data_IF_860035810803
#
_entry.id   IF_860035810803
#
_cell.length_a   1.000
_cell.length_b   1.000
_cell.length_c   1.000
_cell.angle_alpha   90.00
_cell.angle_beta   90.00
_cell.angle_gamma   90.00
#
_symmetry.space_group_name_H-M   'P 1'
#
loop_
_entity.id
_entity.type
_entity.pdbx_description
1 polymer ?
2 polymer ?
3 polymer ?
4 polymer ?
5 non-polymer ?
6 water ?
#
# COMPACT_ATOMS: atom_id res chain seq x y z
N UNK A 6 10.10 14.06 3.06
CA UNK A 6 11.29 14.79 3.48
C UNK A 6 12.48 14.68 2.48
N UNK A 7 13.56 15.36 2.85
CA UNK A 7 14.75 15.47 2.03
C UNK A 7 15.40 14.10 1.78
N UNK A 8 15.33 13.26 2.82
CA UNK A 8 15.83 11.89 2.84
C UNK A 8 14.86 10.78 2.35
N UNK A 9 13.76 11.15 1.70
CA UNK A 9 12.70 10.17 1.39
C UNK A 9 13.25 9.07 0.49
N UNK A 10 12.67 7.87 0.59
CA UNK A 10 12.95 6.83 -0.38
C UNK A 10 14.27 6.17 -0.34
N UNK A 11 15.10 6.46 0.66
CA UNK A 11 16.38 5.80 0.82
C UNK A 11 16.35 4.95 2.07
N UNK A 12 16.46 3.63 1.94
CA UNK A 12 16.31 2.76 3.09
C UNK A 12 17.59 2.60 3.89
N UNK A 13 17.50 2.73 5.22
CA UNK A 13 18.68 2.58 6.09
C UNK A 13 19.39 1.29 5.89
N UNK A 14 18.70 0.19 5.68
CA UNK A 14 19.34 -1.12 5.65
C UNK A 14 19.77 -1.51 4.21
N UNK A 15 19.47 -0.67 3.21
CA UNK A 15 19.73 -1.04 1.82
C UNK A 15 20.48 0.08 1.13
N UNK A 16 19.80 1.09 0.59
CA UNK A 16 20.49 2.15 -0.15
C UNK A 16 21.57 2.78 0.69
N UNK A 17 21.34 3.02 1.96
CA UNK A 17 22.28 3.78 2.78
C UNK A 17 23.54 2.96 3.07
N UNK A 18 23.45 1.65 2.95
CA UNK A 18 24.60 0.75 3.12
C UNK A 18 25.06 0.13 1.78
N UNK A 19 24.60 0.68 0.65
CA UNK A 19 24.86 0.10 -0.66
C UNK A 19 24.60 -1.43 -0.78
N UNK A 20 23.52 -1.91 -0.18
CA UNK A 20 23.12 -3.31 -0.28
C UNK A 20 21.80 -3.37 -1.07
N UNK A 21 21.60 -4.48 -1.77
CA UNK A 21 20.46 -4.75 -2.62
C UNK A 21 19.57 -5.75 -1.91
N UNK A 22 18.26 -5.64 -2.09
CA UNK A 22 17.40 -6.65 -1.63
C UNK A 22 17.29 -7.69 -2.70
N UNK A 23 16.68 -8.79 -2.33
CA UNK A 23 16.68 -10.01 -3.14
C UNK A 23 16.03 -9.89 -4.50
N UNK A 24 15.02 -9.01 -4.67
CA UNK A 24 14.36 -8.92 -5.96
C UNK A 24 14.39 -7.55 -6.59
N UNK A 25 15.16 -6.68 -6.01
CA UNK A 25 15.36 -5.33 -6.52
C UNK A 25 15.81 -5.25 -8.01
N UNK A 26 16.72 -6.13 -8.37
CA UNK A 26 17.26 -6.03 -9.69
C UNK A 26 16.22 -6.34 -10.75
N UNK A 27 15.22 -7.12 -10.37
CA UNK A 27 14.12 -7.50 -11.29
C UNK A 27 13.39 -6.24 -11.72
N UNK A 28 13.22 -5.31 -10.79
CA UNK A 28 12.62 -4.02 -11.12
C UNK A 28 13.47 -3.24 -12.10
N UNK A 29 14.77 -3.15 -11.78
CA UNK A 29 15.66 -2.34 -12.60
C UNK A 29 15.73 -2.89 -14.00
N UNK A 30 15.79 -4.20 -14.10
CA UNK A 30 15.85 -4.86 -15.43
C UNK A 30 14.64 -4.51 -16.31
N UNK A 31 13.50 -4.18 -15.70
CA UNK A 31 12.29 -3.99 -16.48
C UNK A 31 12.28 -2.58 -17.03
N UNK A 32 13.16 -1.71 -16.52
CA UNK A 32 13.11 -0.25 -16.84
C UNK A 32 14.11 -0.11 -17.98
N UNK A 33 15.24 -0.80 -17.89
N UNK B 1 -1.45 -10.65 -0.15
CA UNK B 1 -0.58 -10.76 -1.38
C UNK B 1 -0.58 -12.24 -1.78
N UNK B 2 -0.87 -12.51 -3.06
CA UNK B 2 -0.95 -13.87 -3.59
C UNK B 2 0.31 -14.13 -4.39
N UNK B 3 0.97 -15.24 -4.11
CA UNK B 3 2.13 -15.71 -4.91
C UNK B 3 3.31 -14.72 -4.84
N UNK B 4 3.43 -14.14 -3.67
CA UNK B 4 4.58 -13.36 -3.27
C UNK B 4 5.53 -14.12 -2.38
N UNK B 5 6.39 -13.40 -1.71
CA UNK B 5 7.37 -14.00 -0.84
C UNK B 5 7.48 -13.22 0.46
N UNK B 6 8.10 -13.78 1.49
CA UNK B 6 8.32 -13.04 2.72
C UNK B 6 9.22 -11.83 2.47
N UNK B 7 8.89 -10.66 3.05
CA UNK B 7 9.75 -9.50 2.93
C UNK B 7 11.01 -9.68 3.72
N UNK B 8 12.07 -9.05 3.25
CA UNK B 8 13.26 -8.94 4.08
C UNK B 8 13.08 -7.89 5.16
N UNK B 9 13.85 -8.00 6.25
CA UNK B 9 13.83 -7.02 7.30
C UNK B 9 14.24 -5.65 6.74
N UNK B 10 13.43 -4.64 6.99
CA UNK B 10 13.74 -3.28 6.57
C UNK B 10 13.51 -2.98 5.09
N UNK B 11 12.90 -3.93 4.36
CA UNK B 11 12.78 -3.84 2.91
C UNK B 11 11.79 -2.72 2.49
N UNK B 12 10.77 -2.52 3.33
CA UNK B 12 9.71 -1.58 3.05
C UNK B 12 9.41 -0.74 4.30
N UNK B 13 10.34 0.15 4.68
CA UNK B 13 10.25 0.77 6.02
C UNK B 13 9.18 1.87 6.08
N UNK B 14 8.53 2.12 4.96
CA UNK B 14 7.38 3.02 4.86
C UNK B 14 6.06 2.28 5.05
N UNK B 15 6.08 0.95 5.14
CA UNK B 15 4.83 0.19 5.25
C UNK B 15 4.24 0.47 6.63
N UNK B 16 2.93 0.77 6.62
CA UNK B 16 2.14 0.98 7.83
C UNK B 16 1.01 -0.02 7.90
N UNK B 17 0.66 -0.44 9.14
CA UNK B 17 -0.51 -1.26 9.41
C UNK B 17 -1.56 -0.37 10.07
N UNK B 18 -2.74 -0.37 9.48
CA UNK B 18 -3.90 0.27 10.11
C UNK B 18 -4.63 -0.78 10.98
N UNK B 19 -4.75 -0.49 12.27
CA UNK B 19 -5.11 -1.50 13.25
C UNK B 19 -6.32 -0.99 14.04
N UNK B 20 -7.35 -1.81 14.06
CA UNK B 20 -8.57 -1.46 14.79
C UNK B 20 -8.33 -1.72 16.27
N UNK B 21 -8.77 -0.83 17.14
CA UNK B 21 -8.57 -1.07 18.59
C UNK B 21 -9.50 -2.15 19.16
N UNK B 22 -10.74 -2.18 18.74
CA UNK B 22 -11.73 -3.09 19.33
C UNK B 22 -12.85 -3.39 18.36
N UNK B 23 -13.02 -4.65 17.94
CA UNK B 23 -12.17 -5.80 18.18
C UNK B 23 -10.81 -5.55 17.57
N UNK B 24 -9.82 -6.34 17.94
CA UNK B 24 -8.48 -6.19 17.41
C UNK B 24 -8.45 -6.79 16.03
N UNK B 25 -8.06 -6.00 15.05
CA UNK B 25 -7.90 -6.58 13.76
C UNK B 25 -7.15 -5.68 12.80
N UNK B 26 -6.63 -6.33 11.79
CA UNK B 26 -5.95 -5.66 10.68
C UNK B 26 -7.01 -5.10 9.73
N UNK B 27 -6.99 -3.80 9.52
CA UNK B 27 -7.96 -3.19 8.66
C UNK B 27 -7.44 -3.03 7.20
N UNK B 28 -6.20 -2.61 7.08
CA UNK B 28 -5.64 -2.13 5.83
C UNK B 28 -4.16 -1.89 6.00
N UNK B 29 -3.48 -1.76 4.86
CA UNK B 29 -2.19 -1.13 4.83
C UNK B 29 -2.24 0.38 4.60
N UNK B 30 -1.09 0.99 4.67
CA UNK B 30 -0.91 2.41 4.48
C UNK B 30 0.58 2.65 4.28
N UNK B 31 0.95 3.89 4.06
CA UNK B 31 2.36 4.24 3.85
C UNK B 31 2.71 5.52 4.59
N UNK B 32 3.95 5.59 5.04
CA UNK B 32 4.50 6.74 5.73
C UNK B 32 5.13 7.69 4.69
N UNK B 33 4.64 8.91 4.64
CA UNK B 33 5.14 9.89 3.68
C UNK B 33 5.90 11.06 4.28
N UNK B 34 5.88 11.16 5.60
CA UNK B 34 6.72 12.13 6.32
C UNK B 34 6.66 11.72 7.77
N UNK B 35 7.19 12.53 8.65
CA UNK B 35 7.17 12.13 10.04
C UNK B 35 5.80 12.21 10.69
N UNK B 36 4.83 12.90 10.07
CA UNK B 36 3.53 13.10 10.71
C UNK B 36 2.35 12.68 9.80
N UNK B 37 2.62 12.23 8.57
CA UNK B 37 1.53 11.97 7.63
C UNK B 37 1.61 10.54 7.07
N UNK B 38 0.44 9.92 6.97
CA UNK B 38 0.27 8.55 6.44
C UNK B 38 -0.77 8.57 5.35
N UNK B 39 -0.48 7.87 4.27
CA UNK B 39 -1.32 7.81 3.12
C UNK B 39 -2.01 6.45 3.06
N UNK B 40 -3.29 6.40 2.73
CA UNK B 40 -4.01 5.13 2.57
C UNK B 40 -5.15 5.27 1.56
N UNK B 41 -5.96 4.22 1.42
CA UNK B 41 -7.11 4.23 0.52
C UNK B 41 -8.31 4.76 1.32
N UNK B 42 -9.09 5.62 0.70
CA UNK B 42 -10.29 6.12 1.39
C UNK B 42 -11.21 5.04 1.88
N UNK B 43 -11.39 4.00 1.09
CA UNK B 43 -12.35 2.95 1.45
C UNK B 43 -11.96 2.10 2.65
N UNK B 44 -10.71 2.21 3.12
CA UNK B 44 -10.27 1.60 4.38
C UNK B 44 -10.94 2.29 5.58
N UNK B 45 -11.36 3.54 5.40
CA UNK B 45 -11.92 4.40 6.47
C UNK B 45 -13.41 4.61 6.28
N UNK B 46 -13.88 4.75 5.04
CA UNK B 46 -15.28 5.06 4.77
C UNK B 46 -15.76 4.21 3.63
N UNK B 47 -16.65 3.26 3.91
CA UNK B 47 -17.27 2.53 2.83
C UNK B 47 -18.66 2.08 3.29
N UNK B 48 -19.64 2.94 2.99
CA UNK B 48 -21.02 2.70 3.48
C UNK B 48 -21.67 1.36 3.10
N UNK B 49 -21.40 0.77 1.94
CA UNK B 49 -22.05 -0.52 1.67
C UNK B 49 -21.65 -1.63 2.66
N UNK B 50 -20.54 -1.47 3.38
CA UNK B 50 -20.10 -2.47 4.38
C UNK B 50 -20.17 -1.86 5.74
N UNK B 51 -20.97 -0.81 5.87
CA UNK B 51 -21.16 -0.15 7.17
C UNK B 51 -19.92 0.32 7.86
N UNK B 52 -18.94 0.73 7.04
CA UNK B 52 -17.69 1.23 7.53
C UNK B 52 -17.61 2.79 7.51
N UNK B 53 -17.44 3.39 8.67
CA UNK B 53 -17.21 4.79 8.82
C UNK B 53 -16.48 5.00 10.10
N UNK B 54 -15.16 4.90 10.04
CA UNK B 54 -14.31 4.96 11.24
C UNK B 54 -13.95 6.40 11.60
N UNK B 55 -13.83 6.67 12.90
CA UNK B 55 -13.27 7.95 13.31
C UNK B 55 -11.85 7.79 13.79
N UNK B 56 -11.20 8.92 14.02
CA UNK B 56 -9.83 8.92 14.51
C UNK B 56 -9.63 8.05 15.76
N UNK B 57 -10.65 7.89 16.59
CA UNK B 57 -10.42 7.28 17.87
C UNK B 57 -10.59 5.78 17.76
N UNK B 58 -11.02 5.26 16.60
CA UNK B 58 -11.26 3.83 16.47
C UNK B 58 -9.99 3.04 16.10
N UNK B 59 -8.96 3.78 15.68
CA UNK B 59 -7.82 3.24 14.90
C UNK B 59 -6.49 3.57 15.52
N UNK B 60 -5.47 2.75 15.21
CA UNK B 60 -4.08 3.08 15.53
C UNK B 60 -3.30 2.79 14.29
N UNK B 61 -2.13 3.41 14.15
CA UNK B 61 -1.20 3.06 13.05
C UNK B 61 0.04 2.41 13.70
N UNK B 62 0.49 1.32 13.13
CA UNK B 62 1.60 0.58 13.66
C UNK B 62 2.66 0.61 12.56
N UNK B 63 3.84 1.12 12.91
CA UNK B 63 4.87 1.43 11.93
C UNK B 63 6.12 0.62 12.28
N UNK B 64 6.88 0.19 11.30
CA UNK B 64 8.07 -0.62 11.60
C UNK B 64 7.89 -2.13 11.77
N UNK B 65 6.75 -2.66 11.37
CA UNK B 65 6.39 -4.05 11.64
C UNK B 65 6.92 -5.02 10.59
N UNK B 66 7.02 -6.28 10.99
CA UNK B 66 7.36 -7.39 10.12
C UNK B 66 6.34 -8.47 10.38
N UNK B 67 6.26 -8.99 11.60
CA UNK B 67 5.26 -9.95 11.95
C UNK B 67 3.87 -9.37 11.81
N UNK B 68 2.90 -10.15 11.36
CA UNK B 68 1.52 -9.68 11.28
C UNK B 68 0.92 -9.55 12.67
N UNK B 69 1.19 -10.53 13.53
CA UNK B 69 0.44 -10.63 14.80
C UNK B 69 1.20 -10.25 16.08
N UNK B 70 2.52 -10.35 16.12
CA UNK B 70 3.23 -10.06 17.32
C UNK B 70 3.26 -8.57 17.63
N UNK B 71 3.31 -8.21 18.92
CA UNK B 71 3.69 -6.91 19.31
C UNK B 71 5.20 -6.87 19.34
N UNK B 72 5.79 -6.12 18.39
CA UNK B 72 7.22 -6.17 18.15
C UNK B 72 7.87 -5.10 18.99
N UNK B 73 7.95 -5.42 20.29
CA UNK B 73 8.43 -4.47 21.28
C UNK B 73 9.81 -3.89 20.91
N UNK B 74 10.00 -2.57 20.98
CA UNK B 74 11.21 -1.87 20.70
C UNK B 74 11.68 -1.91 19.28
N UNK B 75 10.77 -2.32 18.43
CA UNK B 75 10.94 -2.34 16.98
C UNK B 75 9.82 -1.51 16.33
N UNK B 76 8.60 -1.93 16.51
CA UNK B 76 7.48 -1.11 16.03
C UNK B 76 7.18 0.06 16.88
N UNK B 77 6.54 1.05 16.28
CA UNK B 77 5.98 2.20 16.98
C UNK B 77 4.51 2.30 16.69
N UNK B 78 3.75 2.51 17.76
CA UNK B 78 2.31 2.69 17.66
C UNK B 78 1.94 4.15 17.86
N UNK B 79 1.20 4.72 16.90
CA UNK B 79 0.79 6.10 16.97
C UNK B 79 -0.70 6.29 16.89
N UNK B 80 -1.19 7.32 17.57
CA UNK B 80 -2.60 7.70 17.50
C UNK B 80 -2.78 8.70 16.40
N UNK B 81 -4.01 8.85 15.91
CA UNK B 81 -4.37 9.77 14.84
C UNK B 81 -5.01 11.02 15.37
N UNK B 82 -4.57 12.14 14.85
CA UNK B 82 -5.15 13.47 15.13
C UNK B 82 -6.34 13.74 14.19
N UNK B 83 -6.20 13.48 12.88
CA UNK B 83 -7.28 13.80 11.96
C UNK B 83 -7.19 12.93 10.72
N UNK B 84 -8.34 12.58 10.19
CA UNK B 84 -8.47 11.88 8.91
C UNK B 84 -8.98 12.85 7.85
N UNK B 85 -8.36 12.83 6.67
CA UNK B 85 -8.82 13.61 5.50
C UNK B 85 -9.15 12.70 4.32
N UNK B 86 -10.41 12.61 3.90
CA UNK B 86 -10.81 11.86 2.75
C UNK B 86 -10.98 12.78 1.55
N UNK B 87 -10.55 12.37 0.36
CA UNK B 87 -10.73 13.17 -0.84
C UNK B 87 -12.20 13.55 -1.00
N UNK B 88 -12.48 14.85 -1.18
CA UNK B 88 -13.91 15.23 -1.20
C UNK B 88 -14.75 14.71 -2.36
N UNK B 89 -14.06 14.31 -3.42
CA UNK B 89 -14.64 13.66 -4.57
C UNK B 89 -14.44 12.10 -4.68
N UNK B 90 -14.12 11.47 -3.54
CA UNK B 90 -14.10 10.01 -3.44
C UNK B 90 -15.50 9.45 -3.74
N UNK B 91 -15.59 8.51 -4.65
CA UNK B 91 -16.82 7.88 -5.10
C UNK B 91 -16.93 6.47 -4.63
N UNK B 92 -17.59 6.26 -3.52
CA UNK B 92 -17.75 4.90 -3.05
C UNK B 92 -18.91 4.19 -3.70
N UNK B 93 -19.82 4.93 -4.34
CA UNK B 93 -21.06 4.28 -4.82
C UNK B 93 -20.91 3.48 -6.06
N UNK B 94 -19.91 3.80 -6.88
CA UNK B 94 -19.81 3.23 -8.23
C UNK B 94 -18.51 2.43 -8.46
N UNK B 95 -17.37 3.12 -8.45
CA UNK B 95 -16.13 2.48 -8.87
C UNK B 95 -14.90 2.83 -8.02
N UNK B 96 -15.05 3.39 -6.82
CA UNK B 96 -13.94 3.77 -5.93
C UNK B 96 -13.05 4.76 -6.61
N UNK B 97 -13.63 5.64 -7.42
CA UNK B 97 -12.83 6.74 -8.01
C UNK B 97 -12.26 7.64 -6.91
N UNK B 98 -10.98 8.03 -7.06
CA UNK B 98 -10.26 8.88 -6.11
C UNK B 98 -10.22 8.26 -4.74
N UNK B 99 -9.76 7.00 -4.70
CA UNK B 99 -9.69 6.19 -3.47
C UNK B 99 -8.42 6.50 -2.71
N UNK B 100 -8.43 7.61 -1.99
CA UNK B 100 -7.26 8.16 -1.35
C UNK B 100 -7.67 8.91 -0.10
N UNK B 101 -6.89 8.78 0.95
CA UNK B 101 -7.04 9.47 2.21
C UNK B 101 -5.70 9.72 2.85
N UNK B 102 -5.64 10.79 3.64
CA UNK B 102 -4.48 11.14 4.44
C UNK B 102 -4.86 11.08 5.91
N UNK B 103 -3.90 10.75 6.75
CA UNK B 103 -4.08 10.68 8.18
C UNK B 103 -2.94 11.44 8.80
N UNK B 104 -3.23 12.33 9.74
CA UNK B 104 -2.20 13.08 10.47
C UNK B 104 -2.05 12.48 11.84
N UNK B 105 -0.82 12.19 12.22
CA UNK B 105 -0.53 11.49 13.47
C UNK B 105 -0.53 12.55 14.58
N UNK B 106 -0.87 12.13 15.79
CA UNK B 106 -0.88 13.08 16.91
C UNK B 106 0.50 13.64 17.18
N UNK B 107 1.51 12.78 17.06
CA UNK B 107 2.87 13.23 17.29
C UNK B 107 3.78 12.64 16.21
N UNK B 108 4.83 13.36 15.86
CA UNK B 108 5.80 12.89 14.86
C UNK B 108 6.41 11.59 15.29
N UNK B 109 6.73 10.71 14.37
CA UNK B 109 7.40 9.47 14.70
C UNK B 109 8.88 9.64 14.42
N UNK B 110 9.67 9.00 15.27
CA UNK B 110 11.12 8.99 15.10
C UNK B 110 11.47 7.91 14.09
N UNK B 111 12.34 8.26 13.16
CA UNK B 111 12.79 7.31 12.13
C UNK B 111 13.79 6.34 12.74
N UNK B 112 13.94 5.19 12.08
CA UNK B 112 14.86 4.13 12.54
C UNK B 112 15.22 3.27 11.37
N UNK B 113 15.95 2.16 11.61
CA UNK B 113 16.32 1.27 10.53
C UNK B 113 15.07 0.67 9.92
N UNK B 114 13.98 0.68 10.68
CA UNK B 114 12.73 -0.01 10.26
C UNK B 114 11.60 0.92 9.85
N UNK B 115 11.82 2.24 10.00
CA UNK B 115 10.78 3.28 9.87
C UNK B 115 11.37 4.39 9.07
N UNK B 116 10.89 4.64 7.86
CA UNK B 116 11.47 5.69 7.02
C UNK B 116 10.47 6.01 5.90
N UNK B 117 10.31 7.28 5.52
CA UNK B 117 9.27 7.60 4.54
C UNK B 117 9.65 7.33 3.10
N UNK B 118 8.61 7.11 2.29
CA UNK B 118 8.73 6.94 0.82
C UNK B 118 8.53 8.32 0.15
N UNK B 119 9.07 8.49 -1.04
CA UNK B 119 8.85 9.74 -1.78
C UNK B 119 7.60 9.74 -2.60
N UNK B 120 7.01 10.91 -2.84
CA UNK B 120 5.94 11.07 -3.77
C UNK B 120 6.47 11.55 -5.09
N UNK B 121 5.87 11.11 -6.23
CA UNK B 121 6.45 11.42 -7.56
C UNK B 121 6.26 12.88 -8.01
N UNK B 122 7.27 13.42 -8.67
CA UNK B 122 7.18 14.69 -9.43
C UNK B 122 6.75 14.31 -10.82
N UNK B 123 6.44 15.31 -11.67
CA UNK B 123 5.98 15.03 -13.02
C UNK B 123 6.97 14.22 -13.87
N UNK B 124 8.25 14.53 -13.79
CA UNK B 124 9.23 13.79 -14.61
C UNK B 124 9.44 12.34 -14.16
N UNK B 125 9.39 12.11 -12.84
CA UNK B 125 9.49 10.75 -12.35
C UNK B 125 8.27 9.95 -12.76
N UNK B 126 7.08 10.52 -12.65
CA UNK B 126 5.89 9.84 -13.14
C UNK B 126 5.94 9.53 -14.62
N UNK B 127 6.25 10.49 -15.45
CA UNK B 127 6.36 10.21 -16.88
C UNK B 127 7.46 9.17 -17.24
N UNK B 128 8.56 9.18 -16.50
CA UNK B 128 9.69 8.29 -16.75
C UNK B 128 9.38 6.82 -16.41
N UNK B 129 8.62 6.66 -15.31
CA UNK B 129 8.45 5.33 -14.73
C UNK B 129 7.08 4.68 -14.87
N UNK B 130 6.02 5.45 -15.09
CA UNK B 130 4.68 4.88 -15.20
C UNK B 130 4.39 4.53 -16.68
N UNK B 131 5.05 3.46 -17.13
CA UNK B 131 4.99 2.98 -18.50
C UNK B 131 4.71 1.49 -18.49
N UNK B 132 4.00 1.01 -19.50
CA UNK B 132 3.55 -0.36 -19.52
C UNK B 132 4.78 -1.23 -19.61
N UNK B 133 4.82 -2.31 -18.84
CA UNK B 133 5.89 -3.25 -18.86
C UNK B 133 6.85 -3.05 -17.73
N UNK B 134 6.91 -1.82 -17.20
CA UNK B 134 7.83 -1.54 -16.08
C UNK B 134 7.24 -2.10 -14.78
N UNK B 135 8.07 -2.67 -13.93
CA UNK B 135 7.57 -3.35 -12.71
C UNK B 135 7.64 -2.44 -11.50
N UNK B 136 6.62 -2.57 -10.68
CA UNK B 136 6.61 -1.99 -9.36
C UNK B 136 6.39 -3.07 -8.31
N UNK B 137 6.37 -2.66 -7.06
CA UNK B 137 6.40 -3.60 -5.93
C UNK B 137 5.27 -3.25 -4.97
N UNK B 138 4.55 -4.27 -4.55
CA UNK B 138 3.42 -4.14 -3.63
C UNK B 138 3.67 -4.96 -2.40
N UNK B 139 3.29 -4.45 -1.24
CA UNK B 139 3.55 -5.13 0.05
C UNK B 139 2.25 -5.15 0.86
N UNK B 140 2.06 -6.17 1.69
CA UNK B 140 0.92 -6.20 2.60
C UNK B 140 0.86 -7.49 3.40
N UNK B 141 -0.05 -7.47 4.35
CA UNK B 141 -0.35 -8.60 5.22
C UNK B 141 -1.71 -9.20 4.92
N UNK B 142 -2.28 -8.87 3.75
CA UNK B 142 -3.56 -9.40 3.28
C UNK B 142 -3.55 -10.88 2.90
N UNK B 143 -4.70 -11.35 2.43
CA UNK B 143 -4.89 -12.74 2.19
C UNK B 143 -3.91 -13.29 1.16
N UNK B 144 -3.51 -14.57 1.37
CA UNK B 144 -2.59 -15.28 0.52
C UNK B 144 -3.29 -15.90 -0.72
N UNK B 145 -4.60 -15.99 -0.69
CA UNK B 145 -5.43 -16.48 -1.79
C UNK B 145 -6.77 -15.79 -1.72
N UNK B 146 -7.44 -15.78 -2.86
CA UNK B 146 -8.84 -15.35 -2.93
C UNK B 146 -9.70 -16.24 -2.01
N UNK B 147 -10.55 -15.61 -1.22
CA UNK B 147 -11.41 -16.33 -0.27
C UNK B 147 -12.33 -17.23 -1.04
N UNK B 148 -12.39 -18.48 -0.57
CA UNK B 148 -13.14 -19.53 -1.29
C UNK B 148 -13.31 -20.72 -0.38
N UNK B 149 -14.52 -21.29 -0.42
CA UNK B 149 -14.83 -22.37 0.54
C UNK B 149 -13.96 -23.58 0.30
N UNK B 150 -13.53 -23.76 -0.94
CA UNK B 150 -12.67 -24.88 -1.26
C UNK B 150 -11.19 -24.76 -0.84
N UNK B 151 -10.72 -23.60 -0.38
CA UNK B 151 -9.35 -23.47 0.02
C UNK B 151 -9.07 -24.36 1.26
N UNK B 152 -7.83 -24.80 1.37
CA UNK B 152 -7.34 -25.64 2.44
C UNK B 152 -6.11 -24.91 2.99
N UNK B 153 -5.97 -24.85 4.30
CA UNK B 153 -4.70 -24.44 4.87
C UNK B 153 -4.74 -22.97 5.23
N UNK B 154 -3.56 -22.39 5.44
CA UNK B 154 -3.37 -21.04 6.01
C UNK B 154 -3.79 -20.00 5.02
N UNK B 155 -4.69 -19.10 5.42
CA UNK B 155 -5.09 -18.03 4.52
C UNK B 155 -4.38 -16.71 4.75
N UNK B 156 -3.70 -16.55 5.89
CA UNK B 156 -3.08 -15.25 6.21
C UNK B 156 -1.60 -15.46 6.52
N UNK B 157 -0.76 -14.47 6.15
CA UNK B 157 0.66 -14.67 6.32
C UNK B 157 1.17 -14.45 7.74
N UNK B 158 2.34 -14.99 8.05
CA UNK B 158 2.92 -14.73 9.34
C UNK B 158 3.70 -13.44 9.37
N UNK B 159 4.28 -13.07 8.23
CA UNK B 159 5.07 -11.87 8.09
C UNK B 159 4.67 -11.13 6.80
N UNK B 160 5.10 -9.86 6.72
CA UNK B 160 4.86 -9.01 5.55
C UNK B 160 5.27 -9.73 4.26
N UNK B 161 4.39 -9.65 3.27
CA UNK B 161 4.61 -10.24 1.96
C UNK B 161 4.93 -9.19 0.92
N UNK B 162 5.63 -9.60 -0.11
CA UNK B 162 6.06 -8.71 -1.20
C UNK B 162 5.87 -9.40 -2.53
N UNK B 163 5.40 -8.66 -3.53
CA UNK B 163 5.32 -9.17 -4.91
C UNK B 163 5.67 -8.02 -5.86
N UNK B 164 6.37 -8.33 -6.96
CA UNK B 164 6.67 -7.33 -8.00
C UNK B 164 5.80 -7.62 -9.22
N UNK B 165 5.21 -6.58 -9.80
CA UNK B 165 4.18 -6.75 -10.83
C UNK B 165 4.37 -5.69 -11.91
N UNK B 166 4.13 -6.02 -13.17
CA UNK B 166 4.28 -5.02 -14.24
C UNK B 166 3.03 -4.14 -14.40
N UNK B 167 3.24 -2.89 -14.78
CA UNK B 167 2.15 -1.99 -15.15
C UNK B 167 1.61 -2.46 -16.54
N UNK B 168 0.28 -2.34 -16.70
CA UNK B 168 -0.41 -2.79 -17.91
C UNK B 168 -0.97 -1.58 -18.65
N UNK B 169 -0.90 -1.67 -19.98
CA UNK B 169 -1.48 -0.63 -20.86
C UNK B 169 -2.91 -0.33 -20.52
N UNK B 170 -3.28 0.95 -20.62
CA UNK B 170 -4.64 1.36 -20.27
C UNK B 170 -5.78 0.62 -20.99
N UNK B 171 -5.66 0.48 -22.32
CA UNK B 171 -6.75 -0.18 -23.02
C UNK B 171 -6.94 -1.62 -22.59
N UNK B 172 -5.87 -2.29 -22.19
CA UNK B 172 -5.94 -3.70 -21.72
C UNK B 172 -6.65 -3.74 -20.35
N UNK B 173 -6.31 -2.80 -19.49
CA UNK B 173 -6.99 -2.67 -18.23
C UNK B 173 -8.48 -2.45 -18.47
N UNK B 174 -8.81 -1.56 -19.41
CA UNK B 174 -10.18 -1.17 -19.63
C UNK B 174 -10.99 -2.34 -20.13
N UNK B 175 -10.40 -3.16 -20.99
CA UNK B 175 -11.14 -4.26 -21.61
C UNK B 175 -11.29 -5.47 -20.68
N UNK B 176 -10.62 -5.44 -19.53
CA UNK B 176 -10.56 -6.61 -18.66
C UNK B 176 -11.71 -6.71 -17.66
N UNK B 177 -12.46 -5.62 -17.55
CA UNK B 177 -13.50 -5.47 -16.58
C UNK B 177 -14.65 -4.65 -17.08
N UNK B 178 -15.79 -4.86 -16.48
CA UNK B 178 -16.98 -4.04 -16.78
C UNK B 178 -17.12 -2.90 -15.81
N UNK B 179 -16.29 -2.81 -14.79
CA UNK B 179 -16.33 -1.68 -13.90
C UNK B 179 -15.76 -0.51 -14.67
N UNK B 180 -16.35 0.68 -14.49
CA UNK B 180 -15.88 1.89 -15.17
C UNK B 180 -14.54 2.36 -14.59
N UNK B 181 -13.52 2.39 -15.39
CA UNK B 181 -12.24 2.84 -14.86
C UNK B 181 -12.02 4.28 -15.29
N UNK B 182 -11.24 4.98 -14.51
CA UNK B 182 -10.98 6.40 -14.74
C UNK B 182 -9.48 6.70 -14.81
N UNK B 183 -9.15 7.96 -15.13
CA UNK B 183 -7.76 8.37 -15.19
C UNK B 183 -7.10 8.45 -13.80
N UNK B 184 -7.89 8.21 -12.73
CA UNK B 184 -7.32 8.26 -11.37
C UNK B 184 -6.93 6.84 -10.90
N UNK B 185 -6.92 5.90 -11.83
CA UNK B 185 -6.56 4.49 -11.55
C UNK B 185 -5.57 4.05 -12.57
N UNK B 186 -4.75 3.03 -12.23
CA UNK B 186 -3.97 2.27 -13.21
C UNK B 186 -4.07 0.80 -12.81
N UNK B 187 -3.74 -0.14 -13.71
CA UNK B 187 -3.75 -1.55 -13.31
C UNK B 187 -2.38 -2.17 -13.54
N UNK B 188 -2.15 -3.26 -12.81
CA UNK B 188 -0.88 -3.97 -12.85
C UNK B 188 -1.13 -5.49 -12.65
N UNK B 189 -0.27 -6.29 -13.25
CA UNK B 189 -0.35 -7.74 -13.12
C UNK B 189 0.18 -8.35 -14.40
N UNK B 190 0.39 -9.65 -14.38
CA UNK B 190 0.83 -10.31 -15.59
C UNK B 190 -0.31 -10.61 -16.52
N UNK B 191 -0.04 -10.46 -17.82
CA UNK B 191 -0.97 -10.80 -18.87
C UNK B 191 -1.03 -12.30 -19.13
N UNK B 192 -2.18 -12.76 -19.67
CA UNK B 192 -2.33 -14.21 -19.88
C UNK B 192 -1.16 -14.81 -20.65
N UNK B 193 -0.61 -14.10 -21.61
CA UNK B 193 0.46 -14.71 -22.41
C UNK B 193 1.78 -14.85 -21.65
N UNK B 194 1.90 -14.25 -20.47
CA UNK B 194 3.12 -14.30 -19.72
C UNK B 194 3.15 -15.52 -18.81
N UNK B 195 1.96 -16.06 -18.52
CA UNK B 195 1.79 -17.29 -17.74
C UNK B 195 2.39 -17.29 -16.33
N UNK B 196 2.35 -16.16 -15.65
CA UNK B 196 2.93 -16.01 -14.37
C UNK B 196 1.83 -15.56 -13.40
N UNK B 197 2.16 -15.63 -12.12
CA UNK B 197 1.21 -15.35 -11.04
C UNK B 197 1.68 -14.24 -10.16
N UNK B 198 0.72 -13.62 -9.46
CA UNK B 198 1.05 -12.62 -8.44
C UNK B 198 -0.01 -11.54 -8.42
N UNK B 199 -0.48 -11.14 -7.22
CA UNK B 199 -1.53 -10.12 -7.13
C UNK B 199 -1.56 -9.64 -5.71
N UNK B 200 -2.20 -8.48 -5.50
CA UNK B 200 -2.66 -8.10 -4.18
C UNK B 200 -3.99 -8.80 -3.91
N UNK B 201 -4.53 -8.69 -2.70
CA UNK B 201 -5.78 -9.33 -2.41
C UNK B 201 -6.42 -8.62 -1.22
N UNK B 202 -7.57 -9.12 -0.76
CA UNK B 202 -8.25 -8.43 0.34
C UNK B 202 -7.36 -8.39 1.56
N UNK B 203 -7.31 -7.22 2.19
CA UNK B 203 -6.47 -6.96 3.34
C UNK B 203 -5.22 -6.20 2.98
N UNK B 204 -4.92 -6.11 1.68
CA UNK B 204 -3.77 -5.34 1.20
C UNK B 204 -4.10 -3.89 0.83
N UNK B 205 -5.39 -3.59 0.75
CA UNK B 205 -5.78 -2.23 0.47
C UNK B 205 -5.13 -1.22 1.30
N UNK B 206 -4.91 -0.07 0.67
CA UNK B 206 -4.20 1.01 1.27
C UNK B 206 -2.72 1.03 1.24
N UNK B 207 -2.15 -0.15 1.02
CA UNK B 207 -0.71 -0.32 0.90
C UNK B 207 -0.13 0.25 -0.37
N UNK B 208 1.19 0.38 -0.42
CA UNK B 208 1.82 1.10 -1.50
C UNK B 208 2.24 0.25 -2.64
N UNK B 209 2.17 0.79 -3.84
CA UNK B 209 2.79 0.27 -5.05
C UNK B 209 3.93 1.22 -5.29
N UNK B 210 5.15 0.74 -5.21
CA UNK B 210 6.37 1.57 -5.25
C UNK B 210 7.23 1.18 -6.43
N UNK B 211 8.04 2.12 -6.92
CA UNK B 211 9.00 1.91 -8.01
C UNK B 211 10.31 2.57 -7.60
N UNK B 212 11.42 2.03 -8.06
CA UNK B 212 12.72 2.63 -7.73
C UNK B 212 13.22 3.39 -8.91
N UNK B 213 13.60 4.63 -8.71
CA UNK B 213 14.12 5.48 -9.80
C UNK B 213 15.59 5.24 -10.04
N UNK B 214 15.94 4.91 -11.27
CA UNK B 214 17.40 4.73 -11.49
C UNK B 214 18.12 6.04 -11.65
N UNK B 215 17.38 7.13 -11.72
CA UNK B 215 17.96 8.41 -11.94
C UNK B 215 18.45 9.04 -10.66
N UNK B 216 17.84 8.67 -9.51
CA UNK B 216 18.36 9.14 -8.22
C UNK B 216 18.42 8.20 -7.04
N UNK B 217 18.17 6.93 -7.32
CA UNK B 217 18.33 5.85 -6.37
C UNK B 217 17.21 5.79 -5.31
N UNK B 218 16.11 6.53 -5.49
CA UNK B 218 15.08 6.66 -4.45
C UNK B 218 13.83 5.89 -4.85
N UNK B 219 13.11 5.43 -3.84
CA UNK B 219 11.81 4.78 -4.01
C UNK B 219 10.69 5.80 -3.96
N UNK B 220 9.76 5.64 -4.89
CA UNK B 220 8.58 6.51 -5.10
C UNK B 220 7.34 5.66 -5.00
N UNK B 221 6.32 6.21 -4.33
CA UNK B 221 4.99 5.62 -4.28
C UNK B 221 4.16 6.07 -5.47
N UNK B 222 3.88 5.17 -6.39
CA UNK B 222 3.10 5.49 -7.60
C UNK B 222 1.64 5.15 -7.46
N UNK B 223 1.32 4.21 -6.58
CA UNK B 223 -0.02 3.73 -6.47
C UNK B 223 -0.41 3.33 -5.05
N UNK B 224 -1.73 3.13 -4.85
CA UNK B 224 -2.29 2.63 -3.59
C UNK B 224 -3.16 1.45 -3.93
N UNK B 225 -2.99 0.30 -3.29
CA UNK B 225 -3.83 -0.83 -3.55
C UNK B 225 -5.28 -0.45 -3.32
N UNK B 226 -6.12 -0.59 -4.36
CA UNK B 226 -7.49 -0.11 -4.29
C UNK B 226 -8.51 -1.26 -4.43
N UNK B 227 -8.57 -1.88 -5.59
CA UNK B 227 -9.63 -2.86 -5.89
C UNK B 227 -9.20 -3.89 -6.95
N UNK B 228 -10.00 -4.96 -7.01
CA UNK B 228 -9.86 -5.95 -8.03
C UNK B 228 -11.12 -6.81 -8.07
N UNK B 229 -11.06 -7.89 -8.84
CA UNK B 229 -12.13 -8.82 -8.90
C UNK B 229 -11.52 -10.21 -8.69
N UNK B 230 -11.83 -10.77 -7.56
CA UNK B 230 -11.12 -11.96 -7.11
C UNK B 230 -9.67 -11.62 -6.80
N UNK B 231 -8.79 -12.61 -6.76
CA UNK B 231 -7.34 -12.38 -6.63
C UNK B 231 -6.64 -13.39 -7.49
N UNK B 232 -5.68 -12.93 -8.27
CA UNK B 232 -4.82 -13.75 -9.11
C UNK B 232 -5.60 -14.51 -10.16
N UNK B 233 -6.75 -14.02 -10.54
CA UNK B 233 -7.56 -14.68 -11.58
C UNK B 233 -7.00 -14.50 -12.98
N UNK B 234 -7.23 -15.49 -13.83
CA UNK B 234 -6.82 -15.39 -15.22
C UNK B 234 -7.56 -14.31 -15.92
N UNK B 235 -6.78 -13.45 -16.59
CA UNK B 235 -7.31 -12.34 -17.39
C UNK B 235 -7.75 -11.11 -16.61
N UNK B 236 -7.47 -11.08 -15.31
CA UNK B 236 -7.76 -9.92 -14.49
C UNK B 236 -6.48 -9.27 -13.97
N UNK B 237 -6.60 -7.99 -13.61
CA UNK B 237 -5.50 -7.18 -13.15
C UNK B 237 -5.96 -6.47 -11.88
N UNK B 238 -5.03 -6.16 -10.98
CA UNK B 238 -5.35 -5.37 -9.80
C UNK B 238 -5.33 -3.90 -10.18
N UNK B 239 -6.15 -3.12 -9.48
CA UNK B 239 -6.27 -1.68 -9.69
C UNK B 239 -5.79 -0.87 -8.49
N UNK B 240 -5.15 0.25 -8.84
CA UNK B 240 -4.39 1.07 -7.93
C UNK B 240 -4.78 2.53 -8.13
N UNK B 241 -4.88 3.27 -7.06
CA UNK B 241 -5.06 4.73 -7.11
C UNK B 241 -3.80 5.36 -7.69
N UNK B 242 -4.00 6.25 -8.66
CA UNK B 242 -2.91 6.93 -9.36
C UNK B 242 -2.45 8.14 -8.54
N UNK B 243 -1.41 7.97 -7.73
CA UNK B 243 -1.01 8.95 -6.76
C UNK B 243 -0.61 10.26 -7.46
N UNK B 244 0.06 10.21 -8.61
CA UNK B 244 0.56 11.48 -9.17
C UNK B 244 -0.63 12.33 -9.62
N UNK B 245 -1.66 11.68 -10.16
CA UNK B 245 -2.84 12.43 -10.63
C UNK B 245 -3.54 13.19 -9.52
N UNK B 246 -3.41 12.71 -8.30
CA UNK B 246 -4.07 13.32 -7.15
C UNK B 246 -3.10 14.07 -6.26
N UNK B 247 -1.88 14.36 -6.72
CA UNK B 247 -0.87 14.97 -5.90
C UNK B 247 -1.18 16.42 -5.46
N UNK B 248 -1.89 17.15 -6.30
CA UNK B 248 -2.29 18.51 -6.00
C UNK B 248 -3.15 18.52 -4.75
N UNK B 249 -4.11 17.60 -4.64
CA UNK B 249 -4.89 17.44 -3.42
C UNK B 249 -4.03 17.11 -2.19
N UNK B 250 -3.11 16.15 -2.27
CA UNK B 250 -2.24 15.82 -1.17
C UNK B 250 -1.50 17.02 -0.68
N UNK B 251 -0.94 17.78 -1.61
CA UNK B 251 -0.10 18.95 -1.32
C UNK B 251 -0.96 20.03 -0.66
N UNK B 252 -2.18 20.21 -1.13
CA UNK B 252 -3.07 21.17 -0.52
C UNK B 252 -3.35 20.85 0.96
N UNK B 253 -3.60 19.58 1.26
CA UNK B 253 -3.93 19.18 2.62
C UNK B 253 -2.73 19.34 3.52
N UNK B 254 -1.56 18.93 3.06
CA UNK B 254 -0.40 18.94 3.92
C UNK B 254 0.02 20.38 4.22
N UNK B 255 0.07 21.17 3.18
CA UNK B 255 0.39 22.60 3.33
C UNK B 255 -0.60 23.39 4.24
N UNK B 256 -1.91 23.29 3.95
CA UNK B 256 -2.98 23.79 4.83
C UNK B 256 -2.87 23.37 6.30
N UNK B 257 -2.91 22.06 6.54
CA UNK B 257 -2.75 21.53 7.90
C UNK B 257 -1.32 21.04 8.09
N UNK C 8 -5.69 -14.21 18.25
CA UNK C 8 -4.93 -14.05 16.98
C UNK C 8 -3.77 -13.03 17.06
N UNK C 9 -4.08 -11.76 17.33
CA UNK C 9 -3.09 -10.72 17.62
C UNK C 9 -2.63 -10.64 19.06
N UNK C 10 -1.35 -10.44 19.25
CA UNK C 10 -0.77 -10.23 20.58
C UNK C 10 -1.24 -8.91 21.14
N UNK C 11 -1.58 -8.91 22.45
CA UNK C 11 -2.07 -7.72 23.10
C UNK C 11 -1.05 -6.65 23.06
N UNK C 12 -1.50 -5.43 22.77
CA UNK C 12 -0.61 -4.27 22.84
C UNK C 12 -0.87 -3.56 24.13
N UNK C 13 0.04 -2.66 24.52
CA UNK C 13 -0.08 -2.02 25.82
C UNK C 13 -1.35 -1.20 25.92
N UNK C 14 -2.00 -1.23 27.09
CA UNK C 14 -3.28 -0.56 27.25
C UNK C 14 -3.20 0.95 27.22
N UNK C 15 -2.00 1.53 27.28
CA UNK C 15 -1.94 2.96 27.17
C UNK C 15 -2.46 3.43 25.77
N UNK C 16 -2.52 2.51 24.81
CA UNK C 16 -2.89 2.87 23.43
C UNK C 16 -4.40 2.73 23.18
N UNK C 17 -5.13 2.19 24.17
CA UNK C 17 -6.60 2.40 24.28
N UNK D 1 -13.91 -6.70 -5.31
CA UNK D 1 -14.42 -5.37 -5.16
C UNK D 1 -13.38 -4.64 -4.45
N UNK D 2 -13.67 -3.88 -3.39
CA UNK D 2 -12.61 -3.20 -2.63
C UNK D 2 -11.62 -4.19 -1.99
N UNK D 3 -10.33 -3.89 -1.95
CA UNK D 3 -9.38 -4.81 -1.33
C UNK D 3 -9.09 -4.35 0.10
X LIG E 1 -19.17 9.50 8.81
X LIG E 1 -20.48 9.98 8.19
X LIG E 1 -20.56 11.49 8.43
X LIG E 1 -20.37 11.79 9.93
X LIG E 1 -19.15 11.05 10.52
X LIG E 1 -18.97 11.10 12.02
X LIG E 1 -21.18 8.72 6.19
X LIG E 1 -21.10 8.65 4.69
X LIG E 1 -20.57 9.75 6.76
X LIG E 1 -21.82 11.90 7.96
X LIG E 1 -20.37 13.20 10.19
X LIG E 1 -19.24 9.65 10.22
X LIG E 1 -17.73 10.46 12.22
X LIG E 1 -21.72 7.83 6.85
X LIG E 1 -18.37 10.12 8.39
X LIG E 1 -21.30 9.49 8.70
X LIG E 1 -19.82 11.97 7.80
X LIG E 1 -21.11 11.22 10.48
X LIG E 1 -18.27 11.45 10.03
X LIG E 1 -18.89 12.10 12.44
X LIG E 1 -19.71 10.51 12.57
X LIG E 1 -21.83 7.95 4.32
X LIG E 1 -20.07 8.38 4.41
X LIG E 1 -21.35 9.66 4.32
X LIG E 1 -20.16 10.45 6.16
X LIG E 1 -21.91 11.71 6.98
#
# INVERSE_FOLDING_TARGET
>A
TFGSGEADCGLRPLFEKKSLEDKTERELLESYIDGR
>B
IVEGSDAEIGMSPWQVMLFRKSPQELLCGASLISDRWVLTAAHCLLYPPWDKNFTENDLLVRIGKHSRTRYERNIEKISMLEKIYIHPRYNWRENLDRDIALMKLKKPVAFSDYIHPVCLPDRETAASLLQAGYKGRVTGWGNLKETWTANVGKGQPSVLQVVNLPIVERPVCKDSTRIRITDNMFCAGYKPDEGKRGDACEGDSGGPFVMKSPFNNRWYQMGIVSWGEGCDRDGKYGFYTHVFRLKKWIQKVIDQFGE
>C
PGGGGNGDFEEIPEEYL
>D
FPR
>E hetero
1 NAG C1 C2 C3 C4 C5 C6 C7 C8 N2 O3 O4 O5 O6 O7 H1 H2 H3 H4 H5 H61 H62 H81 H82 H83 DN2 DO3
#
